data_IF_884903848825
#
_entry.id   IF_884903848825
#
_cell.length_a   1.000
_cell.length_b   1.000
_cell.length_c   1.000
_cell.angle_alpha   90.00
_cell.angle_beta   90.00
_cell.angle_gamma   90.00
#
_symmetry.space_group_name_H-M   'P 1'
#
loop_
_entity.id
_entity.type
_entity.pdbx_description
1 polymer ?
#
# COMPACT_ATOMS: atom_id res chain seq x y z
N UNK A 1 15.18 -24.20 8.59
CA UNK A 1 13.46 -24.11 8.73
C UNK A 1 13.26 -22.88 7.54
N UNK A 2 11.93 -23.84 6.59
CA UNK A 2 11.71 -22.81 5.51
C UNK A 2 10.38 -21.98 5.52
N UNK A 3 11.31 -20.74 5.23
CA UNK A 3 10.26 -20.15 5.31
C UNK A 3 9.69 -20.09 3.83
N UNK A 4 8.11 -20.13 4.51
CA UNK A 4 7.19 -19.71 2.91
C UNK A 4 7.47 -18.44 2.64
N UNK A 5 7.50 -18.03 1.26
CA UNK A 5 7.69 -17.23 0.28
C UNK A 5 5.94 -17.07 0.35
N UNK A 6 5.12 -15.44 -0.04
CA UNK A 6 3.91 -15.22 0.25
C UNK A 6 3.89 -14.51 -0.87
N UNK A 7 2.97 -13.68 -1.32
CA UNK A 7 2.03 -13.16 -1.99
C UNK A 7 0.94 -11.97 -1.20
N UNK A 8 0.87 -10.93 -1.22
CA UNK A 8 0.65 -10.18 0.18
C UNK A 8 0.03 -8.68 -0.20
N UNK A 9 -1.11 -8.46 -0.63
CA UNK A 9 -2.41 -7.66 -1.26
C UNK A 9 -2.43 -6.65 0.37
N UNK A 10 -2.37 -5.39 0.80
CA UNK A 10 -2.70 -4.40 1.53
C UNK A 10 -3.34 -3.84 0.76
N UNK A 11 -4.78 -3.53 1.20
CA UNK A 11 -5.96 -2.48 0.33
C UNK A 11 -5.91 -1.49 1.43
N UNK A 12 -5.77 -0.33 1.11
CA UNK A 12 -6.24 0.55 2.79
C UNK A 12 -7.13 2.22 1.81
N UNK A 13 -8.13 2.62 2.26
CA UNK A 13 -8.83 3.65 1.68
C UNK A 13 -8.29 5.32 1.87
N UNK A 14 -7.23 5.07 2.61
CA UNK A 14 -6.35 6.23 3.42
C UNK A 14 -6.00 6.86 1.47
N UNK A 15 -5.49 8.36 1.82
CA UNK A 15 -4.89 8.93 0.57
C UNK A 15 -3.57 8.47 1.11
N UNK A 16 -2.22 8.21 0.15
CA UNK A 16 -0.97 7.34 0.41
C UNK A 16 0.13 8.80 0.72
N UNK A 17 0.54 8.24 2.17
CA UNK A 17 1.33 9.90 2.86
C UNK A 17 0.42 10.55 3.05
N UNK A 18 -0.76 10.54 3.33
CA UNK A 18 -1.59 11.71 4.17
C UNK A 18 -2.33 11.29 4.78
N UNK A 19 -2.44 11.52 5.97
CA UNK A 19 -3.64 11.68 7.49
C UNK A 19 -4.04 10.60 7.32
N UNK A 20 -3.48 9.54 6.84
CA UNK A 20 -4.21 8.14 7.49
C UNK A 20 -3.42 7.00 8.53
N UNK A 21 -4.19 6.67 9.13
CA UNK A 21 -3.25 5.80 10.43
C UNK A 21 -3.28 4.27 9.55
N UNK A 22 -4.21 3.97 9.04
CA UNK A 22 -4.56 2.53 8.22
C UNK A 22 -3.27 2.44 6.76
N UNK A 23 -2.98 3.53 6.69
CA UNK A 23 -1.77 3.31 5.34
C UNK A 23 -0.17 2.98 6.29
N UNK A 24 -0.42 4.04 7.20
CA UNK A 24 0.86 3.69 7.75
C UNK A 24 1.41 2.45 8.55
N UNK A 25 0.52 1.81 9.37
CA UNK A 25 0.63 0.96 10.16
C UNK A 25 0.34 -0.64 9.01
N UNK A 26 -0.15 -0.32 7.81
CA UNK A 26 0.31 -1.61 6.90
C UNK A 26 1.37 -1.13 6.34
N UNK A 27 1.60 -0.33 5.84
CA UNK A 27 3.50 -0.12 5.55
C UNK A 27 4.29 -0.28 6.32
N UNK A 28 4.34 -0.19 7.64
CA UNK A 28 5.43 -0.50 8.06
C UNK A 28 5.42 -2.39 8.85
N UNK A 29 4.23 -2.61 8.77
CA UNK A 29 3.84 -4.12 8.94
C UNK A 29 4.45 -4.65 7.05
N UNK A 30 4.06 -4.26 6.56
CA UNK A 30 4.25 -4.38 4.75
C UNK A 30 5.81 -4.76 5.20
N UNK A 31 6.69 -4.04 5.22
CA UNK A 31 8.02 -3.61 5.04
C UNK A 31 8.96 -4.52 6.00
N UNK A 32 8.66 -5.21 7.01
CA UNK A 32 8.72 -6.46 7.78
C UNK A 32 8.14 -7.77 7.33
N UNK A 33 7.75 -7.62 6.08
CA UNK A 33 7.07 -8.93 5.51
C UNK A 33 7.98 -8.75 4.60
N UNK A 34 8.29 -7.79 3.68
CA UNK A 34 9.10 -7.75 2.49
C UNK A 34 10.38 -7.98 2.79
N UNK A 35 11.05 -7.35 4.03
CA UNK A 35 11.96 -7.76 4.49
C UNK A 35 12.51 -9.40 4.67
N UNK A 36 11.64 -10.16 4.87
CA UNK A 36 11.59 -11.93 4.94
C UNK A 36 11.43 -12.51 4.03
N UNK A 37 11.50 -11.80 2.97
CA UNK A 37 11.17 -12.11 1.85
C UNK A 37 9.61 -12.60 0.76
N UNK A 38 8.88 -12.23 1.40
CA UNK A 38 7.01 -11.97 1.15
C UNK A 38 7.40 -10.88 0.03
N UNK A 39 6.71 -11.16 -1.18
CA UNK A 39 6.41 -10.30 -1.76
C UNK A 39 5.00 -9.21 -1.35
N UNK A 40 5.06 -7.97 -1.03
CA UNK A 40 4.22 -7.16 -0.28
C UNK A 40 3.54 -6.37 -1.36
N UNK A 41 2.77 -5.84 -1.51
CA UNK A 41 1.72 -4.79 -2.21
C UNK A 41 0.78 -4.56 -1.77
N UNK A 42 1.19 -2.64 -1.89
CA UNK A 42 0.21 -1.54 -1.27
C UNK A 42 -0.50 -1.55 -1.74
N UNK A 43 -2.14 -0.99 -2.15
CA UNK A 43 -2.95 -0.58 -2.50
C UNK A 43 -3.69 0.59 -1.98
N UNK A 44 -3.27 1.84 -1.95
CA UNK A 44 -3.56 2.74 -1.37
C UNK A 44 -4.32 3.95 -2.43
N UNK A 45 -5.17 4.88 -1.95
CA UNK A 45 -5.80 6.63 -2.62
C UNK A 45 -4.57 7.40 -2.94
N UNK A 46 -4.63 7.40 -4.69
CA UNK A 46 -3.40 8.64 -4.89
C UNK A 46 -3.91 10.02 -4.45
N UNK A 47 -2.67 10.54 -3.99
CA UNK A 47 -3.15 12.01 -3.58
C UNK A 47 -3.19 13.34 -4.45
N UNK A 48 -2.40 12.54 -5.84
CA UNK A 48 -3.05 14.01 -6.98
C UNK A 48 -3.62 13.28 -8.50
N UNK A 49 -3.81 11.37 -8.72
CA UNK A 49 -4.03 10.66 -9.50
C UNK A 49 -5.63 10.55 -9.50
N UNK A 50 -6.26 11.28 -10.19
CA UNK A 50 -7.97 10.95 -10.57
C UNK A 50 -8.22 9.83 -11.26
N UNK A 51 -7.74 9.70 -12.43
CA UNK A 51 -8.21 8.41 -13.80
C UNK A 51 -6.74 7.26 -13.77
N UNK A 52 -5.77 7.31 -13.30
CA UNK A 52 -4.77 6.20 -13.23
C UNK A 52 -4.21 5.64 -12.02
N UNK A 53 -3.51 5.18 -12.00
CA UNK A 53 -2.59 4.01 -11.36
C UNK A 53 -1.23 4.70 -11.22
N UNK A 54 -0.81 5.09 -10.49
CA UNK A 54 0.63 5.49 -10.35
C UNK A 54 1.30 4.35 -9.06
N UNK A 55 2.00 3.59 -9.69
CA UNK A 55 3.33 1.99 -8.93
C UNK A 55 4.77 2.73 -8.48
N UNK A 56 4.96 2.59 -7.31
CA UNK A 56 6.47 2.86 -6.84
C UNK A 56 6.59 1.65 -6.16
N UNK A 57 8.23 1.29 -6.01
CA UNK A 57 8.43 0.44 -4.84
C UNK A 57 9.21 1.57 -3.25
N UNK A 58 8.91 1.25 -2.67
CA UNK A 58 9.67 1.59 -1.18
C UNK A 58 9.67 0.61 -0.33
N UNK A 59 11.33 0.59 0.21
CA UNK A 59 11.45 -0.57 1.26
C UNK A 59 11.24 -2.09 0.96
N UNK A 60 11.19 -2.12 -0.32
CA UNK A 60 10.76 -3.94 -0.71
C UNK A 60 9.14 -3.79 -1.11
N UNK A 61 8.32 -2.80 -0.58
CA UNK A 61 6.90 -3.22 -0.85
C UNK A 61 6.47 -2.35 -2.18
N UNK A 62 5.91 -2.88 -2.73
CA UNK A 62 5.37 -2.05 -3.82
C UNK A 62 4.00 -1.48 -3.33
N UNK A 63 4.18 -0.59 -3.84
CA UNK A 63 2.63 0.82 -3.55
C UNK A 63 1.99 0.71 -4.88
N UNK A 64 0.80 0.88 -5.07
CA UNK A 64 0.06 1.05 -5.95
C UNK A 64 -0.59 1.88 -5.31
N UNK A 65 -0.44 3.60 -5.92
CA UNK A 65 -1.65 4.77 -5.92
C UNK A 65 -2.85 4.79 -6.86
N UNK A 66 -4.03 4.14 -6.48
CA UNK A 66 -5.29 4.13 -6.99
C UNK A 66 -6.06 5.40 -7.19
N UNK A 67 -6.70 5.56 -8.40
CA UNK A 67 -7.29 6.75 -8.19
C UNK A 67 -8.68 6.91 -7.67
N UNK A 68 -8.71 8.13 -6.64
CA UNK A 68 -9.56 8.65 -5.80
C UNK A 68 -11.16 8.25 -6.84
N UNK A 69 -11.56 7.51 -7.03
CA UNK A 69 -13.17 7.04 -7.83
C UNK A 69 -14.50 7.76 -6.81
N UNK A 70 -14.56 7.54 -6.13
CA UNK A 70 -15.33 8.05 -4.65
C UNK A 70 -15.31 9.07 -3.82
N UNK A 71 -16.26 9.83 -3.96
CA UNK A 71 -16.50 10.91 -2.55
C UNK A 71 -16.40 10.32 -1.33
N UNK A 72 -15.81 10.54 0.06
CA UNK A 72 -15.96 10.22 1.03
C UNK A 72 -15.08 10.23 2.50
N UNK A 73 -15.77 10.75 3.32
CA UNK A 73 -15.44 11.49 4.70
C UNK A 73 -14.41 10.80 5.62
N UNK A 74 -14.22 9.30 5.26
CA UNK A 74 -13.04 8.47 5.36
C UNK A 74 -11.81 8.41 4.54
N UNK A 75 -11.69 9.40 3.94
CA UNK A 75 -10.11 9.51 3.32
C UNK A 75 -9.08 9.64 4.66
#
# INVERSE_FOLDING_TARGET
MQLNLMRILYFTHNVTWKGGGAFFRAYHQGRFLARRGHQVTMVSISPDEKTGFNTSESEGVTIIEAPDLLPGQAR
#
